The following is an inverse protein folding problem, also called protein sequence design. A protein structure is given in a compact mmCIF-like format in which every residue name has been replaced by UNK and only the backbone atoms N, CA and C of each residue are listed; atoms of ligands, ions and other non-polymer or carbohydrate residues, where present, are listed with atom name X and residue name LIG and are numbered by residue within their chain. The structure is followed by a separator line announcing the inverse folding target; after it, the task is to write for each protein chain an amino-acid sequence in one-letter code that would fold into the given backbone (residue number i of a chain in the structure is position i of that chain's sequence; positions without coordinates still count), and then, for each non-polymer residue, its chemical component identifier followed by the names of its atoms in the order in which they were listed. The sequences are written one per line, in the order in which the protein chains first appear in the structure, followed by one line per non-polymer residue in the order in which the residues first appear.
data_IF_705388649430
#
_entry.id   IF_705388649430
#
_cell.length_a   1.000
_cell.length_b   1.000
_cell.length_c   1.000
_cell.angle_alpha   90.00
_cell.angle_beta   90.00
_cell.angle_gamma   90.00
#
_symmetry.space_group_name_H-M   'P 1'
#
loop_
_entity.id
_entity.type
_entity.pdbx_description
1 polymer ?
#
# COMPACT_ATOMS: atom_id res chain seq x y z
N UNK A 1 -18.62 -25.77 22.73
CA UNK A 1 -18.87 -25.25 21.02
C UNK A 1 -18.43 -23.93 21.14
N UNK A 2 -16.89 -23.54 21.64
CA UNK A 2 -16.62 -22.32 21.37
C UNK A 2 -15.55 -22.10 20.65
N UNK A 3 -15.09 -23.03 19.68
CA UNK A 3 -13.61 -22.94 19.22
C UNK A 3 -13.73 -22.28 17.58
N UNK A 4 -15.11 -22.29 17.41
CA UNK A 4 -15.14 -21.58 15.82
C UNK A 4 -15.57 -19.80 15.62
N UNK A 5 -14.98 -19.22 16.29
CA UNK A 5 -15.14 -17.66 16.22
C UNK A 5 -13.58 -17.82 16.51
N UNK A 6 -12.69 -17.70 17.42
CA UNK A 6 -11.49 -17.56 17.09
C UNK A 6 -10.45 -17.92 16.31
N UNK A 7 -10.68 -19.00 14.94
CA UNK A 7 -10.25 -19.41 13.97
C UNK A 7 -10.46 -18.71 12.75
N UNK A 8 -11.91 -17.94 12.77
CA UNK A 8 -11.97 -17.40 12.01
C UNK A 8 -11.29 -16.01 12.08
N UNK A 9 -11.08 -15.28 13.06
CA UNK A 9 -10.27 -13.61 13.17
C UNK A 9 -8.88 -13.83 12.87
N UNK A 10 -8.01 -15.17 12.92
CA UNK A 10 -6.97 -15.67 12.89
C UNK A 10 -6.59 -15.36 11.41
N UNK A 11 -7.47 -16.00 10.54
CA UNK A 11 -7.39 -15.42 9.00
C UNK A 11 -7.81 -14.18 8.24
N UNK A 12 -7.96 -13.28 9.17
CA UNK A 12 -7.76 -11.93 8.16
C UNK A 12 -6.98 -11.74 7.68
N UNK A 13 -7.12 -11.40 6.40
CA UNK A 13 -5.61 -10.91 5.56
C UNK A 13 -5.57 -9.58 4.90
N UNK A 14 -6.93 -8.42 5.97
CA UNK A 14 -6.41 -7.32 5.31
C UNK A 14 -6.68 -7.07 6.29
N UNK A 15 -5.07 -5.76 6.86
CA UNK A 15 -4.67 -5.28 7.83
C UNK A 15 -5.34 -4.39 8.70
N UNK A 16 -6.11 -3.68 7.94
CA UNK A 16 -7.26 -2.90 8.26
C UNK A 16 -8.67 -3.78 9.87
N UNK A 17 -8.95 -4.75 9.32
CA UNK A 17 -9.49 -5.70 10.13
C UNK A 17 -8.94 -6.31 11.21
N UNK A 18 -7.61 -6.45 11.19
CA UNK A 18 -6.57 -7.41 12.20
C UNK A 18 -6.96 -6.50 13.21
N UNK A 19 -7.56 -6.85 15.13
CA UNK A 19 -7.62 -5.99 16.07
C UNK A 19 -5.95 -5.72 16.76
N UNK A 20 -6.41 -4.48 17.26
CA UNK A 20 -5.04 -3.61 17.45
C UNK A 20 -4.48 -4.85 18.14
N UNK A 21 -4.85 -5.28 19.17
CA UNK A 21 -4.48 -6.57 20.16
C UNK A 21 -3.20 -7.50 19.34
N UNK A 22 -3.98 -7.78 18.50
CA UNK A 22 -3.16 -9.22 17.34
C UNK A 22 -2.20 -8.59 16.84
N UNK A 23 -2.33 -7.59 16.07
CA UNK A 23 -1.45 -7.29 15.19
C UNK A 23 0.04 -7.14 15.30
N UNK A 24 0.55 -6.87 17.03
CA UNK A 24 1.72 -7.30 17.47
C UNK A 24 2.19 -8.86 17.35
N UNK A 25 1.63 -9.45 17.47
CA UNK A 25 1.72 -11.14 17.08
C UNK A 25 1.90 -11.79 15.92
N UNK A 26 0.83 -10.58 15.33
CA UNK A 26 0.61 -11.33 14.10
C UNK A 26 1.88 -10.87 13.00
N UNK A 27 2.87 -9.89 13.43
CA UNK A 27 4.03 -9.18 12.83
C UNK A 27 5.20 -9.69 12.56
N UNK A 28 5.56 -10.09 11.64
CA UNK A 28 7.06 -10.87 11.81
C UNK A 28 8.16 -10.09 11.84
N UNK A 29 8.57 -9.69 12.82
CA UNK A 29 9.70 -8.80 13.44
C UNK A 29 11.24 -8.38 13.02
N UNK A 30 11.35 -9.77 13.07
CA UNK A 30 12.55 -9.94 12.48
C UNK A 30 13.09 -10.10 11.10
N UNK A 31 12.18 -9.65 9.94
CA UNK A 31 12.47 -9.34 8.66
C UNK A 31 13.50 -8.22 8.83
N UNK A 32 14.67 -8.12 7.82
CA UNK A 32 15.12 -7.30 7.41
C UNK A 32 14.61 -6.19 7.05
N UNK A 33 13.65 -6.32 5.85
CA UNK A 33 12.55 -5.59 5.17
C UNK A 33 11.77 -4.70 6.06
N UNK A 34 11.18 -5.55 7.14
CA UNK A 34 10.26 -4.77 8.20
C UNK A 34 10.98 -3.68 9.10
N UNK A 35 12.46 -4.31 9.48
CA UNK A 35 13.22 -2.85 10.17
C UNK A 35 13.67 -2.13 9.88
N UNK A 36 13.72 -2.35 8.16
CA UNK A 36 14.15 -1.00 7.41
C UNK A 36 13.00 0.00 7.27
N UNK A 37 11.99 -0.66 6.68
CA UNK A 37 10.82 0.00 6.46
C UNK A 37 10.32 0.57 8.10
N UNK A 38 9.89 -0.30 9.30
CA UNK A 38 10.38 0.56 10.72
C UNK A 38 10.70 2.09 10.75
N UNK A 39 12.42 1.72 10.67
CA UNK A 39 12.84 2.74 10.75
C UNK A 39 12.94 4.05 10.27
N UNK A 40 12.33 4.43 8.40
CA UNK A 40 12.06 4.82 7.63
C UNK A 40 10.73 5.77 8.20
N UNK A 41 9.66 4.76 8.71
CA UNK A 41 8.66 5.10 9.07
C UNK A 41 8.36 6.18 10.23
N UNK A 42 9.33 6.05 10.98
CA UNK A 42 9.83 6.68 12.14
C UNK A 42 10.88 8.08 12.01
N UNK A 43 11.44 7.92 10.77
CA UNK A 43 12.38 8.87 10.47
C UNK A 43 11.77 10.45 9.76
N UNK A 44 12.52 11.40 10.15
CA UNK A 44 12.65 12.71 9.21
C UNK A 44 12.12 12.74 7.80
N UNK A 45 11.20 13.61 7.99
CA UNK A 45 10.84 14.28 5.62
C UNK A 45 10.32 13.01 5.31
N UNK A 46 9.57 13.62 4.15
CA UNK A 46 8.50 12.95 3.48
C UNK A 46 9.16 11.81 2.79
N UNK A 47 8.55 10.66 3.18
CA UNK A 47 9.18 9.89 2.65
C UNK A 47 7.41 8.94 1.79
N UNK A 48 7.86 7.68 0.58
CA UNK A 48 6.61 7.13 -0.02
C UNK A 48 7.12 5.61 -0.11
N UNK A 49 6.04 4.56 0.82
CA UNK A 49 6.37 3.27 0.72
C UNK A 49 5.54 2.71 -0.66
N UNK A 50 6.36 2.38 -1.25
CA UNK A 50 5.86 1.45 -2.87
C UNK A 50 5.77 0.30 -2.74
N UNK A 51 4.49 -0.06 -3.06
CA UNK A 51 4.36 -1.82 -3.71
C UNK A 51 3.08 -1.75 -4.09
N UNK A 52 2.71 -2.99 -4.19
CA UNK A 52 1.56 -3.49 -5.14
C UNK A 52 0.44 -3.30 -4.06
N UNK A 53 -1.02 -3.76 -4.13
CA UNK A 53 -1.70 -4.35 -3.50
C UNK A 53 -1.55 -5.73 -2.68
N UNK A 54 -1.02 -5.83 -1.63
CA UNK A 54 -1.04 -6.81 -0.65
C UNK A 54 0.21 -7.15 -0.08
N UNK A 55 1.21 -6.03 -0.17
CA UNK A 55 2.72 -5.84 0.17
C UNK A 55 2.75 -5.52 1.87
N UNK A 56 1.80 -5.31 2.48
CA UNK A 56 2.05 -5.02 3.74
C UNK A 56 2.31 -3.76 3.85
N UNK A 57 1.65 -2.63 3.34
CA UNK A 57 2.06 -1.50 3.67
C UNK A 57 1.07 -0.82 4.65
N UNK A 58 -0.29 -1.42 4.86
CA UNK A 58 -0.76 -0.89 6.19
C UNK A 58 -0.45 -1.69 7.41
N UNK A 59 -0.37 -3.04 7.04
CA UNK A 59 0.31 -3.42 8.32
C UNK A 59 1.47 -2.65 8.89
N UNK A 60 2.46 -2.29 8.04
CA UNK A 60 3.71 -2.00 8.84
C UNK A 60 3.18 -0.34 8.87
N UNK A 61 2.44 0.37 8.42
CA UNK A 61 1.90 1.56 9.16
C UNK A 61 1.19 1.66 10.17
N UNK A 62 0.11 0.62 10.56
CA UNK A 62 -0.61 0.25 12.09
C UNK A 62 0.49 -0.21 13.02
N UNK A 63 1.36 -0.98 12.56
CA UNK A 63 2.35 -1.46 13.43
C UNK A 63 2.75 -0.26 14.66
N UNK A 64 3.75 0.68 13.19
CA UNK A 64 4.90 1.79 13.52
C UNK A 64 3.69 2.40 14.55
N UNK A 65 1.82 2.72 14.19
CA UNK A 65 1.55 3.79 15.13
C UNK A 65 1.74 3.36 16.16
N UNK A 66 0.94 1.58 17.03
CA UNK A 66 1.13 1.22 17.51
C UNK A 66 2.12 1.67 18.64
N UNK A 67 3.22 0.86 17.82
CA UNK A 67 4.89 0.83 18.81
C UNK A 67 5.07 2.51 19.18
N UNK A 68 4.54 3.51 18.60
CA UNK A 68 4.77 4.80 19.18
C UNK A 68 3.48 5.41 20.41
N UNK A 69 2.72 4.45 20.08
CA UNK A 69 1.06 5.01 21.14
C UNK A 69 1.82 4.86 22.54
N UNK A 70 2.94 3.49 22.49
CA UNK A 70 3.10 2.86 23.85
C UNK A 70 4.79 3.32 24.16
N UNK A 71 5.21 4.11 23.49
CA UNK A 71 6.66 4.64 23.65
C UNK A 71 6.77 6.10 23.86
N UNK A 72 6.76 7.07 24.67
CA UNK A 72 7.38 8.78 24.43
C UNK A 72 8.18 9.21 24.13
N UNK A 73 9.29 8.33 23.91
CA UNK A 73 10.72 8.19 23.41
C UNK A 73 10.42 8.13 21.28
N UNK A 74 9.41 7.82 20.61
CA UNK A 74 9.15 7.73 19.41
C UNK A 74 8.52 8.92 19.30
N UNK A 75 8.36 9.38 17.80
CA UNK A 75 7.33 10.56 17.60
C UNK A 75 6.15 10.07 17.48
N UNK A 76 5.22 11.36 17.50
CA UNK A 76 3.88 11.30 17.76
C UNK A 76 3.38 11.03 16.59
N UNK A 77 2.29 9.50 16.48
CA UNK A 77 2.29 8.98 15.60
C UNK A 77 0.96 9.41 15.10
N UNK A 78 0.69 9.75 13.66
CA UNK A 78 -0.91 9.91 13.85
C UNK A 78 -1.19 9.17 12.47
N UNK A 79 -2.18 7.74 12.18
CA UNK A 79 -2.75 7.31 11.40
C UNK A 79 -3.62 7.74 10.79
N UNK A 80 -3.88 7.68 8.97
CA UNK A 80 -4.89 7.92 8.81
C UNK A 80 -5.30 7.22 7.83
N UNK A 81 -6.23 6.85 7.21
CA UNK A 81 -6.94 5.97 6.14
C UNK A 81 -7.69 6.33 5.64
N UNK A 82 -7.22 6.53 4.13
CA UNK A 82 -8.23 7.12 2.86
C UNK A 82 -8.99 5.98 2.33
N UNK A 83 -9.11 5.28 2.71
CA UNK A 83 -9.73 3.88 2.33
C UNK A 83 -11.43 4.11 1.49
N UNK A 84 -11.37 5.13 2.21
CA UNK A 84 -13.34 5.43 1.86
C UNK A 84 -13.06 6.67 0.67
N UNK A 85 -11.68 6.95 -0.44
CA UNK A 85 -12.37 8.43 -1.56
C UNK A 85 -12.87 7.62 -1.90
N UNK A 86 -13.34 6.53 -2.71
CA UNK A 86 -14.14 5.98 -3.60
C UNK A 86 -15.42 6.76 -3.47
N UNK A 87 -16.13 7.16 -2.41
CA UNK A 87 -17.07 7.25 -1.82
C UNK A 87 -17.15 8.94 -2.23
N UNK A 88 -16.18 9.32 -2.68
CA UNK A 88 -16.31 11.03 -3.12
C UNK A 88 -15.80 11.27 -4.65
N UNK A 89 -16.18 9.91 -5.48
CA UNK A 89 -15.98 9.94 -6.92
C UNK A 89 -17.15 10.60 -7.53
N UNK A 90 -18.11 10.26 -6.70
CA UNK A 90 -19.62 11.06 -7.29
C UNK A 90 -19.62 12.68 -7.45
N UNK A 91 -18.55 13.04 -6.42
CA UNK A 91 -18.01 14.53 -5.86
C UNK A 91 -17.83 15.31 -7.42
N UNK A 92 -17.19 14.53 -8.18
CA UNK A 92 -16.28 15.03 -9.75
C UNK A 92 -17.73 15.28 -10.29
N UNK A 93 -18.72 14.84 -10.21
CA UNK A 93 -19.42 15.13 -11.38
C UNK A 93 -21.19 16.47 -10.58
N UNK A 94 -20.94 16.12 -9.43
CA UNK A 94 -22.03 16.69 -8.57
C UNK A 94 -21.92 17.89 -8.22
N UNK A 95 -20.40 17.98 -8.06
CA UNK A 95 -20.03 19.40 -7.33
C UNK A 95 -19.14 20.75 -7.95
N UNK A 96 -19.19 21.82 -8.10
CA UNK A 96 -18.60 22.83 -8.73
C UNK A 96 -16.70 22.93 -8.49
N UNK A 97 -16.51 22.38 -7.13
CA UNK A 97 -15.55 22.19 -6.36
C UNK A 97 -14.95 20.71 -6.05
N UNK A 98 -14.91 19.91 -6.80
CA UNK A 98 -14.19 18.50 -6.30
C UNK A 98 -12.87 18.39 -5.67
N UNK A 99 -12.14 18.86 -6.06
CA UNK A 99 -11.04 19.03 -5.23
C UNK A 99 -11.08 20.14 -4.21
N UNK A 100 -11.61 20.91 -4.17
CA UNK A 100 -11.29 21.68 -2.84
C UNK A 100 -12.38 20.79 -1.43
N UNK A 101 -13.40 19.87 -1.56
CA UNK A 101 -14.02 19.30 -1.16
C UNK A 101 -13.71 18.13 -0.86
N UNK A 102 -12.70 17.48 -1.77
CA UNK A 102 -11.40 16.42 -1.02
C UNK A 102 -10.56 16.69 -0.59
N UNK A 103 -9.83 18.14 -0.90
CA UNK A 103 -9.38 18.68 0.21
C UNK A 103 -9.34 19.09 1.69
N UNK A 104 -10.55 19.17 2.19
CA UNK A 104 -11.26 19.41 3.20
C UNK A 104 -11.65 17.88 3.50
N UNK A 105 -11.78 17.38 2.85
CA UNK A 105 -12.18 15.80 3.47
C UNK A 105 -10.92 14.85 3.94
N UNK A 106 -9.90 15.58 3.40
CA UNK A 106 -8.26 14.79 3.51
C UNK A 106 -7.42 15.58 4.74
N UNK A 107 -7.72 16.64 4.92
CA UNK A 107 -7.59 17.27 6.24
C UNK A 107 -8.50 16.97 7.19
N UNK A 108 -9.68 17.29 6.95
CA UNK A 108 -10.33 16.54 8.38
C UNK A 108 -10.37 15.03 8.68
N UNK A 109 -9.85 13.80 7.97
CA UNK A 109 -9.45 13.12 8.55
C UNK A 109 -8.14 12.64 9.22
N UNK A 110 -7.20 13.86 8.65
CA UNK A 110 -5.82 14.09 9.21
C UNK A 110 -6.50 14.57 10.55
N UNK A 111 -6.93 15.56 10.89
CA UNK A 111 -7.75 16.28 12.32
C UNK A 111 -8.02 15.05 12.74
N UNK A 112 -9.28 14.40 12.71
CA UNK A 112 -9.99 13.46 13.67
C UNK A 112 -9.05 12.56 13.70
N UNK A 113 -7.98 11.32 13.02
CA UNK A 113 -7.09 10.85 13.13
C UNK A 113 -5.78 11.47 14.66
N UNK A 114 -5.74 13.01 14.22
CA UNK A 114 -4.64 13.35 15.41
C UNK A 114 -5.82 13.48 16.80
N UNK A 115 -6.94 13.96 17.09
CA UNK A 115 -7.66 13.58 18.13
C UNK A 115 -7.46 11.97 18.65
N UNK A 116 -8.35 11.34 17.78
CA UNK A 116 -8.17 9.56 18.01
C UNK A 116 -6.60 9.60 18.81
N UNK A 117 -5.59 9.51 17.96
CA UNK A 117 -4.24 9.35 18.13
C UNK A 117 -3.80 9.82 19.62
N UNK A 118 -4.30 10.86 19.99
CA UNK A 118 -4.13 11.24 21.54
C UNK A 118 -5.07 10.91 22.53
N UNK A 119 -6.54 10.50 22.36
CA UNK A 119 -7.27 10.13 23.51
C UNK A 119 -7.34 8.44 23.41
N UNK A 120 -6.27 7.70 22.58
CA UNK A 120 -6.10 6.46 22.91
C UNK A 120 -5.34 6.25 24.30
N UNK A 121 -4.66 7.06 24.81
CA UNK A 121 -4.77 6.97 26.17
C UNK A 121 -5.54 7.73 26.98
N UNK A 122 -6.43 7.43 27.81
CA UNK A 122 -7.72 7.91 28.90
C UNK A 122 -7.08 9.06 29.13
N UNK A 123 -5.85 8.93 29.92
CA UNK A 123 -5.00 10.27 30.46
C UNK A 123 -5.44 11.60 30.27
N UNK A 124 -5.51 11.34 28.60
CA UNK A 124 -5.26 12.23 27.16
C UNK A 124 -6.68 13.21 26.41
N UNK A 125 -7.81 12.64 27.38
CA UNK A 125 -9.38 13.21 26.74
C UNK A 125 -9.18 14.78 26.85
N UNK A 126 -8.68 15.00 27.91
CA UNK A 126 -9.21 16.54 28.04
C UNK A 126 -7.79 17.34 27.18
N UNK A 127 -6.78 16.80 27.26
CA UNK A 127 -5.94 17.72 26.30
C UNK A 127 -6.86 17.82 24.17
N UNK A 128 -7.48 16.92 24.33
CA UNK A 128 -8.43 17.14 23.05
C UNK A 128 -9.17 18.21 22.65
N UNK A 129 -10.10 18.75 23.53
CA UNK A 129 -11.02 19.30 24.13
C UNK A 129 -10.28 20.70 24.23
N UNK A 130 -8.93 21.04 24.67
CA UNK A 130 -8.41 22.30 24.79
C UNK A 130 -7.68 22.61 23.55
N UNK A 131 -7.46 21.61 22.70
CA UNK A 131 -6.80 21.45 21.50
C UNK A 131 -7.67 21.76 20.84
N UNK A 132 -8.80 21.51 20.45
CA UNK A 132 -10.29 21.69 19.50
C UNK A 132 -10.46 23.35 19.63
N UNK A 133 -10.98 23.25 21.47
CA UNK A 133 -10.68 25.38 21.71
C UNK A 133 -9.75 26.00 20.84
N UNK A 134 -8.35 25.61 21.01
CA UNK A 134 -7.24 26.64 20.55
C UNK A 134 -6.87 26.42 19.09
N UNK A 135 -7.41 25.84 18.13
CA UNK A 135 -7.51 25.65 16.43
C UNK A 135 -8.59 25.98 15.86
N UNK A 136 -9.87 25.84 17.02
CA UNK A 136 -11.25 26.21 16.21
C UNK A 136 -11.42 25.06 15.14
N UNK A 137 -11.17 23.93 15.61
CA UNK A 137 -12.15 22.37 14.70
C UNK A 137 -12.22 21.68 15.67
N UNK A 138 -14.06 21.79 15.96
CA UNK A 138 -14.55 20.86 16.88
C UNK A 138 -14.54 19.46 15.96
N UNK A 139 -14.14 18.38 16.55
CA UNK A 139 -14.47 17.32 16.45
C UNK A 139 -15.86 16.95 16.21
N UNK A 140 -16.19 16.70 16.61
CA UNK A 140 -18.01 17.16 16.62
C UNK A 140 -18.40 17.40 14.77
N UNK A 141 -17.97 18.97 14.27
CA UNK A 141 -18.47 19.21 13.47
C UNK A 141 -17.81 18.63 12.02
N UNK A 142 -16.80 18.49 12.34
CA UNK A 142 -15.51 17.67 11.29
C UNK A 142 -16.14 16.41 11.20
N UNK A 143 -16.41 15.47 11.81
CA UNK A 143 -17.56 14.27 11.88
C UNK A 143 -18.47 14.06 10.99
N UNK A 144 -19.43 15.55 11.27
CA UNK A 144 -20.78 15.48 10.69
C UNK A 144 -20.49 16.02 8.49
N UNK A 145 -18.97 16.95 8.62
CA UNK A 145 -18.78 17.48 7.58
C UNK A 145 -17.99 16.49 6.64
N UNK A 146 -17.33 15.25 6.96
CA UNK A 146 -16.36 14.13 6.69
C UNK A 146 -17.81 13.10 6.13
N UNK A 147 -18.58 12.77 6.90
CA UNK A 147 -19.44 12.19 7.10
C UNK A 147 -20.88 12.74 5.63
N UNK A 148 -20.83 13.67 5.69
CA UNK A 148 -21.84 14.55 4.80
C UNK A 148 -20.95 14.14 3.26
N UNK A 149 -19.56 14.79 3.63
CA UNK A 149 -19.03 13.95 1.78
C UNK A 149 -19.27 12.99 1.26
N UNK A 150 -18.19 11.92 2.22
CA UNK A 150 -18.15 10.85 1.94
C UNK A 150 -20.16 9.89 1.39
N UNK A 151 -20.94 10.70 2.32
CA UNK A 151 -22.21 10.27 1.09
C UNK A 151 -22.71 11.35 0.04
N UNK A 152 -22.28 12.01 -0.04
CA UNK A 152 -22.78 13.37 -1.30
C UNK A 152 -23.74 13.67 -0.76
N UNK A 153 -24.00 14.41 0.72
CA UNK A 153 -25.06 14.82 1.12
C UNK A 153 -24.80 16.63 0.32
N UNK A 154 -25.56 17.71 0.44
CA UNK A 154 -25.81 18.57 -0.09
C UNK A 154 -24.95 19.34 2.20
N UNK A 155 -24.12 20.25 1.81
CA UNK A 155 -23.60 21.18 3.15
C UNK A 155 -24.52 22.12 3.41
N UNK A 156 -24.86 21.96 4.85
CA UNK A 156 -25.18 23.12 5.75
C UNK A 156 -24.42 24.14 5.50
N UNK A 157 -25.11 25.81 5.92
CA UNK A 157 -24.03 26.61 5.93
C UNK A 157 -22.75 26.71 6.72
N UNK A 158 -22.82 25.97 8.02
CA UNK A 158 -22.13 26.15 9.00
C UNK A 158 -20.22 24.81 7.97
N UNK A 159 -21.19 23.81 7.92
CA UNK A 159 -20.24 23.04 7.13
C UNK A 159 -19.70 22.70 6.09
N UNK A 160 -20.32 23.69 5.10
CA UNK A 160 -19.80 24.80 3.51
C UNK A 160 -18.53 26.05 4.57
N UNK A 161 -18.88 26.52 5.87
CA UNK A 161 -17.76 27.26 6.22
C UNK A 161 -16.64 26.52 6.59
N UNK A 162 -17.05 25.62 7.45
CA UNK A 162 -15.82 24.79 8.23
C UNK A 162 -14.88 23.72 7.23
N UNK A 163 -15.51 23.91 5.93
CA UNK A 163 -14.95 23.04 4.73
C UNK A 163 -13.72 24.26 3.95
N UNK A 164 -14.37 25.35 4.20
CA UNK A 164 -13.67 27.03 3.54
C UNK A 164 -11.90 26.78 4.53
N UNK A 165 -12.20 26.97 6.04
CA UNK A 165 -12.00 27.34 6.85
C UNK A 165 -10.36 26.17 7.81
N UNK A 166 -10.91 24.92 6.73
CA UNK A 166 -9.54 23.79 6.96
C UNK A 166 -8.88 24.08 6.17
N UNK A 167 -7.25 24.37 6.74
CA UNK A 167 -6.36 24.56 5.45
C UNK A 167 -4.97 23.83 6.20
N UNK A 168 -4.20 23.71 5.37
CA UNK A 168 -2.85 22.89 6.01
C UNK A 168 -2.28 23.43 7.03
N UNK A 169 -2.36 24.92 7.26
CA UNK A 169 -1.75 25.86 8.64
C UNK A 169 -2.62 25.39 9.34
N UNK A 170 -3.64 25.45 9.55
CA UNK A 170 -4.62 25.49 10.95
C UNK A 170 -4.26 23.55 11.66
N UNK A 171 -4.15 22.85 10.29
CA UNK A 171 -3.87 21.42 11.00
C UNK A 171 -2.09 21.20 11.35
N UNK A 172 -0.73 22.03 10.60
CA UNK A 172 -0.22 21.85 10.91
C UNK A 172 0.18 22.68 12.36
N UNK A 173 -0.43 23.48 12.66
CA UNK A 173 -0.80 24.52 14.22
C UNK A 173 -1.32 22.69 15.02
N UNK A 174 -1.92 21.98 14.71
CA UNK A 174 -2.99 20.77 15.51
C UNK A 174 -1.85 19.88 15.90
N UNK A 175 -1.01 19.61 14.76
CA UNK A 175 0.11 18.90 14.83
C UNK A 175 1.08 19.00 15.73
N UNK A 176 1.48 19.96 15.66
CA UNK A 176 2.76 20.68 16.54
C UNK A 176 2.33 20.79 17.89
N UNK A 177 0.81 21.26 18.13
CA UNK A 177 0.20 21.59 19.89
C UNK A 177 0.15 20.15 20.27
N UNK A 178 -0.16 19.37 19.44
CA UNK A 178 -0.97 17.73 19.95
C UNK A 178 0.76 17.22 20.00
N UNK A 179 1.64 17.49 19.16
CA UNK A 179 2.88 16.62 19.73
C UNK A 179 3.96 17.31 20.90
N UNK A 180 3.56 18.45 21.29
CA UNK A 180 3.96 19.43 22.15
C UNK A 180 3.58 18.83 23.58
N UNK A 181 2.01 18.64 23.70
CA UNK A 181 1.16 18.29 24.25
C UNK A 181 1.53 16.52 25.26
N UNK A 182 2.53 15.74 24.07
CA UNK A 182 2.53 14.56 24.43
C UNK A 182 3.86 14.46 25.03
N UNK A 183 4.75 15.69 24.62
CA UNK A 183 5.89 16.01 25.66
C UNK A 183 7.02 15.39 24.27
N UNK A 184 6.40 15.23 23.14
CA UNK A 184 7.15 14.29 22.20
C UNK A 184 8.18 15.48 21.04
N UNK A 185 9.01 14.93 20.12
CA UNK A 185 9.66 16.43 19.74
C UNK A 185 9.33 16.72 17.91
N UNK A 186 8.41 15.54 17.68
CA UNK A 186 8.53 15.51 16.18
C UNK A 186 7.30 14.50 16.08
N UNK A 187 6.22 14.90 14.97
CA UNK A 187 4.92 13.99 14.39
C UNK A 187 5.40 13.32 12.89
N UNK A 188 5.14 12.15 13.12
CA UNK A 188 5.06 11.18 11.80
C UNK A 188 3.60 11.18 11.26
N UNK A 189 3.12 11.10 10.03
CA UNK A 189 1.79 11.09 9.37
C UNK A 189 1.92 9.86 9.08
N UNK A 190 1.21 8.93 9.18
CA UNK A 190 0.84 7.52 8.32
C UNK A 190 0.13 7.82 7.42
N UNK A 191 -0.33 7.76 6.38
CA UNK A 191 -0.68 8.55 5.49
C UNK A 191 -1.17 6.91 4.37
N UNK A 192 -2.59 6.51 4.57
CA UNK A 192 -2.69 4.90 4.11
C UNK A 192 -3.46 5.01 3.05
N UNK A 193 -3.32 3.70 2.54
CA UNK A 193 -4.96 3.92 1.23
C UNK A 193 -4.84 5.02 0.52
N UNK A 194 -4.04 5.52 0.23
CA UNK A 194 -3.84 6.59 -0.78
C UNK A 194 -4.26 6.30 -2.35
N UNK A 195 -4.93 4.61 -2.53
CA UNK A 195 -4.85 3.74 -3.59
C UNK A 195 -5.57 4.92 -5.08
N UNK A 196 -5.82 6.02 -5.17
CA UNK A 196 -5.96 7.35 -5.85
C UNK A 196 -5.69 7.06 -7.44
N UNK A 197 -5.10 6.16 -7.44
CA UNK A 197 -4.38 5.75 -9.37
C UNK A 197 -5.63 6.13 -10.59
N UNK A 198 -6.88 5.61 -9.73
CA UNK A 198 -7.88 5.24 -10.87
C UNK A 198 -9.06 6.82 -11.00
N UNK A 199 -8.43 8.12 -10.01
CA UNK A 199 -8.79 8.99 -10.09
C UNK A 199 -7.65 10.32 -10.13
N UNK A 200 -7.38 10.57 -11.37
CA UNK A 200 -5.92 11.38 -11.03
C UNK A 200 -6.28 12.95 -10.14
N UNK A 201 -7.46 13.54 -10.31
CA UNK A 201 -7.27 14.84 -9.82
C UNK A 201 -7.30 14.63 -8.58
N UNK A 202 -8.04 13.59 -7.88
CA UNK A 202 -8.04 13.42 -6.40
C UNK A 202 -6.67 13.19 -5.72
N UNK A 203 -5.71 12.24 -6.91
CA UNK A 203 -4.29 12.01 -6.58
C UNK A 203 -3.38 13.17 -6.66
N UNK A 204 -3.26 13.71 -7.57
CA UNK A 204 -2.56 15.48 -7.30
C UNK A 204 -2.78 16.41 -6.45
N UNK A 205 -3.89 16.19 -5.66
CA UNK A 205 -4.67 17.16 -4.80
C UNK A 205 -4.20 16.48 -3.50
N UNK A 206 -3.98 15.17 -3.32
CA UNK A 206 -3.58 14.45 -1.90
C UNK A 206 -2.16 14.52 -1.67
N UNK A 207 -1.17 14.35 -3.11
CA UNK A 207 0.40 14.69 -3.40
C UNK A 207 0.49 15.84 -3.32
N UNK A 208 -0.31 17.29 -3.56
CA UNK A 208 -0.22 18.29 -2.60
C UNK A 208 -0.14 18.72 -1.58
N UNK A 209 -1.37 17.92 -0.79
CA UNK A 209 -1.40 17.94 0.77
C UNK A 209 -0.45 17.35 1.36
N UNK A 210 -0.06 15.88 0.53
CA UNK A 210 1.34 15.48 2.07
C UNK A 210 2.64 16.11 1.16
N UNK A 211 3.10 16.86 0.53
CA UNK A 211 3.81 17.83 0.36
C UNK A 211 3.89 19.05 1.03
N UNK A 212 2.81 19.57 1.17
CA UNK A 212 2.14 20.63 2.26
C UNK A 212 2.49 20.66 3.90
N UNK A 213 1.93 19.47 4.25
CA UNK A 213 2.20 19.19 5.33
C UNK A 213 3.32 18.84 5.97
N UNK A 214 4.47 18.50 5.16
CA UNK A 214 5.70 18.32 5.22
C UNK A 214 6.41 19.82 6.22
N UNK A 215 6.85 19.65 7.61
CA UNK A 215 7.68 20.89 8.09
C UNK A 215 8.63 20.23 8.61
N UNK A 216 9.43 20.97 9.26
CA UNK A 216 10.93 20.55 10.37
C UNK A 216 10.36 19.32 11.37
N UNK A 217 8.94 19.62 11.73
CA UNK A 217 8.64 18.72 13.26
C UNK A 217 7.88 17.61 12.42
N UNK A 218 7.17 18.05 11.32
CA UNK A 218 6.04 17.22 10.49
C UNK A 218 6.62 16.15 9.72
N UNK A 219 6.33 15.17 9.76
CA UNK A 219 7.03 13.60 8.46
C UNK A 219 6.12 12.91 7.98
N UNK A 220 5.03 13.55 7.20
CA UNK A 220 4.53 12.34 6.16
C UNK A 220 4.96 11.05 5.96
N UNK A 221 4.01 10.42 5.86
CA UNK A 221 4.61 9.22 4.96
C UNK A 221 3.06 8.51 4.68
N UNK A 222 3.57 8.22 2.69
CA UNK A 222 2.34 8.38 2.30
C UNK A 222 2.60 6.72 1.92
N UNK A 223 1.72 5.67 1.64
CA UNK A 223 1.75 4.85 1.23
C UNK A 223 1.01 4.77 -0.38
N UNK A 224 2.10 4.64 -1.41
CA UNK A 224 1.28 4.56 -3.16
C UNK A 224 1.96 3.31 -3.66
N UNK A 225 0.56 3.41 -5.13
CA UNK A 225 1.52 2.32 -5.84
C UNK A 225 2.46 2.81 -6.48
N UNK A 226 3.48 1.45 -7.32
CA UNK A 226 4.37 2.07 -8.30
C UNK A 226 4.04 3.11 -9.23
N UNK A 227 4.65 3.91 -9.94
CA UNK A 227 4.33 4.99 -10.73
C UNK A 227 3.47 6.10 -10.44
N UNK A 228 2.71 5.70 -8.93
CA UNK A 228 1.05 6.57 -8.81
C UNK A 228 2.22 8.20 -8.53
N UNK A 229 3.15 8.83 -7.93
CA UNK A 229 4.18 9.83 -8.07
C UNK A 229 4.29 10.49 -9.70
N UNK A 230 4.40 10.06 -10.64
CA UNK A 230 4.37 10.37 -11.77
C UNK A 230 3.26 11.54 -12.59
N UNK A 231 1.83 11.22 -11.80
CA UNK A 231 1.10 11.57 -11.90
C UNK A 231 0.91 13.26 -11.50
N UNK A 232 1.93 13.86 -10.36
CA UNK A 232 1.35 15.22 -10.23
C UNK A 232 2.89 15.77 -10.64
N UNK A 233 2.61 16.72 -11.97
CA UNK A 233 3.72 17.74 -12.12
C UNK A 233 4.55 18.27 -11.30
N UNK A 234 3.92 18.55 -9.93
CA UNK A 234 4.20 19.18 -8.85
C UNK A 234 5.02 18.77 -7.95
N UNK A 235 5.08 17.17 -7.54
CA UNK A 235 5.46 16.27 -6.57
C UNK A 235 6.51 15.54 -7.66
N UNK A 236 8.04 15.83 -7.24
CA UNK A 236 9.31 15.13 -7.77
C UNK A 236 9.49 14.17 -6.94
N UNK A 237 9.19 12.74 -7.11
CA UNK A 237 9.86 11.96 -6.55
C UNK A 237 11.40 11.41 -6.57
N UNK A 238 12.20 11.48 -5.06
CA UNK A 238 13.53 11.98 -5.04
C UNK A 238 14.28 13.19 -4.50
N UNK A 239 13.27 14.01 -4.90
CA UNK A 239 13.30 15.74 -4.19
C UNK A 239 12.73 15.41 -3.33
N UNK A 240 11.02 15.56 -3.21
CA UNK A 240 10.24 16.00 -2.52
C UNK A 240 9.99 14.86 -1.44
N UNK A 241 10.29 13.39 -1.84
CA UNK A 241 10.40 12.04 -1.13
C UNK A 241 11.50 11.17 -1.33
N UNK A 242 11.96 10.72 -0.24
CA UNK A 242 12.06 9.16 -0.56
C UNK A 242 11.71 7.87 -0.38
N UNK A 243 12.30 7.59 -1.98
CA UNK A 243 10.65 6.27 -1.82
C UNK A 243 11.26 5.02 -0.70
N UNK A 244 10.79 4.16 -0.32
CA UNK A 244 10.82 2.84 0.38
C UNK A 244 10.26 1.90 -0.49
N UNK A 245 10.68 1.09 -0.57
CA UNK A 245 9.77 0.00 -1.48
C UNK A 245 10.15 -1.19 -1.00
N UNK A 246 8.35 -2.10 -0.27
CA UNK A 246 8.00 -2.94 0.45
C UNK A 246 7.57 -3.94 -0.48
N UNK A 247 8.22 -4.20 -1.84
CA UNK A 247 8.26 -5.20 -2.32
C UNK A 247 9.15 -5.95 -2.39
N UNK A 248 9.05 -7.44 -2.32
CA UNK A 248 10.45 -8.27 -1.88
C UNK A 248 10.99 -8.83 -3.44
N UNK A 249 11.66 -8.79 -4.42
CA UNK A 249 11.91 -9.37 -5.39
C UNK A 249 12.06 -10.54 -5.09
N UNK A 250 11.61 -11.87 -5.59
CA UNK A 250 11.82 -13.39 -5.32
C UNK A 250 13.73 -13.57 -5.70
N UNK A 251 13.97 -12.92 -5.75
CA UNK A 251 15.75 -13.35 -6.17
C UNK A 251 15.85 -12.42 -4.84
N UNK A 252 15.59 -12.10 -3.84
CA UNK A 252 15.96 -11.47 -3.13
C UNK A 252 16.66 -12.69 -2.13
N UNK A 253 18.02 -12.61 -1.68
CA UNK A 253 18.81 -13.29 -0.32
C UNK A 253 17.73 -13.75 0.91
N UNK A 254 16.90 -12.59 1.03
CA UNK A 254 16.01 -12.62 2.15
C UNK A 254 14.61 -13.64 2.10
N UNK A 255 14.38 -13.14 0.59
CA UNK A 255 12.66 -13.34 0.01
C UNK A 255 11.95 -14.63 1.14
N UNK A 256 13.18 -15.77 0.86
CA UNK A 256 12.22 -17.41 1.42
C UNK A 256 12.52 -16.62 2.76
N UNK A 257 13.34 -16.46 4.25
CA UNK A 257 12.94 -16.20 5.36
C UNK A 257 11.99 -15.22 5.61
N UNK A 258 11.79 -14.38 5.06
CA UNK A 258 10.75 -13.24 5.57
C UNK A 258 9.45 -13.82 4.86
N UNK A 259 8.94 -14.58 3.87
CA UNK A 259 7.80 -14.85 3.52
C UNK A 259 7.63 -16.06 4.47
N UNK A 260 8.55 -16.89 4.84
CA UNK A 260 8.27 -18.30 6.04
C UNK A 260 7.77 -17.44 7.40
N UNK A 261 8.50 -16.60 7.79
CA UNK A 261 8.38 -15.33 9.15
C UNK A 261 6.92 -15.02 9.05
N UNK A 262 6.28 -14.29 8.04
CA UNK A 262 5.33 -13.89 7.72
C UNK A 262 4.57 -14.69 7.93
N UNK A 263 4.18 -15.99 7.42
CA UNK A 263 2.91 -17.02 7.32
C UNK A 263 3.39 -18.01 8.88
N UNK A 264 4.08 -18.09 9.11
CA UNK A 264 4.78 -18.52 10.84
C UNK A 264 3.69 -17.81 11.62
N UNK A 265 3.48 -16.37 11.84
CA UNK A 265 2.75 -15.45 12.15
C UNK A 265 1.47 -15.41 12.54
N UNK A 266 1.11 -16.17 11.74
CA UNK A 266 -0.27 -16.44 10.68
C UNK A 266 -1.26 -17.60 10.97
N UNK A 267 -0.18 -18.92 10.54
CA UNK A 267 -0.21 -19.87 10.95
C UNK A 267 0.49 -20.75 11.69
N UNK A 268 -0.22 -21.58 12.77
CA UNK A 268 -0.14 -21.93 13.64
C UNK A 268 0.59 -23.11 13.20
N UNK A 269 0.46 -23.59 12.14
CA UNK A 269 0.51 -25.44 11.76
C UNK A 269 1.37 -25.06 10.12
N UNK A 270 2.13 -24.46 10.13
CA UNK A 270 2.67 -23.88 8.97
C UNK A 270 3.92 -24.77 8.51
N UNK A 271 4.35 -25.17 9.39
CA UNK A 271 5.65 -25.96 9.60
C UNK A 271 5.26 -27.91 9.38
N UNK A 272 4.19 -27.85 9.08
CA UNK A 272 3.24 -29.57 9.10
C UNK A 272 3.10 -29.13 7.17
N UNK A 273 2.95 -28.20 7.31
CA UNK A 273 2.96 -27.73 4.98
C UNK A 273 4.14 -28.67 5.01
N UNK A 274 3.87 -29.24 3.40
CA UNK A 274 5.29 -29.97 3.06
C UNK A 274 6.03 -28.90 1.95
N UNK A 275 7.19 -28.75 2.34
CA UNK A 275 8.21 -28.17 1.58
C UNK A 275 8.07 -27.64 0.62
N UNK A 276 7.85 -28.48 -0.35
CA UNK A 276 7.86 -28.34 -1.52
C UNK A 276 6.64 -27.58 -1.96
N UNK A 277 5.38 -28.15 -1.46
CA UNK A 277 3.86 -27.01 -1.00
C UNK A 277 4.75 -25.31 -0.84
N UNK A 278 5.31 -25.49 0.07
CA UNK A 278 5.62 -24.25 0.51
C UNK A 278 6.51 -23.28 -0.68
N UNK A 279 7.30 -23.94 -1.02
CA UNK A 279 7.69 -23.39 -2.04
C UNK A 279 7.79 -22.86 -3.59
N UNK A 280 6.60 -23.49 -3.67
CA UNK A 280 5.97 -23.36 -4.61
C UNK A 280 4.58 -22.41 -4.42
N UNK A 281 3.96 -22.42 -3.46
CA UNK A 281 3.36 -21.22 -3.35
C UNK A 281 4.12 -19.78 -2.70
N UNK A 282 5.16 -20.19 -2.17
CA UNK A 282 6.10 -18.70 -1.80
C UNK A 282 6.04 -18.39 -3.16
N UNK A 283 6.68 -18.82 -4.25
CA UNK A 283 7.54 -18.66 -5.83
C UNK A 283 6.23 -17.79 -6.24
N UNK A 284 4.69 -18.40 -6.20
CA UNK A 284 3.62 -18.27 -6.75
C UNK A 284 3.06 -16.61 -6.43
N UNK A 285 3.30 -16.90 -5.14
CA UNK A 285 2.85 -15.23 -4.66
C UNK A 285 4.21 -14.30 -4.63
N UNK A 286 4.76 -14.34 -5.67
CA UNK A 286 5.70 -13.36 -5.97
C UNK A 286 5.74 -12.19 -5.10
N UNK A 287 5.99 -12.15 -3.96
CA UNK A 287 6.96 -11.24 -2.37
C UNK A 287 5.94 -10.57 -2.18
N UNK A 288 4.30 -11.17 -2.38
CA UNK A 288 3.19 -10.25 -2.05
C UNK A 288 2.38 -11.05 -1.12
N UNK A 289 2.85 -10.52 0.23
CA UNK A 289 2.34 -11.24 1.66
C UNK A 289 0.83 -12.09 1.96
N UNK A 290 0.23 -11.07 1.23
CA UNK A 290 -1.37 -11.71 1.11
C UNK A 290 -1.50 -12.54 -0.11
N UNK A 291 -1.11 -12.44 -0.72
CA UNK A 291 -0.92 -13.71 -1.90
C UNK A 291 -0.73 -14.99 -1.48
N UNK A 292 0.22 -14.81 -0.49
CA UNK A 292 1.09 -16.11 0.02
C UNK A 292 0.22 -16.71 1.38
N UNK A 293 0.07 -16.01 2.05
CA UNK A 293 -1.24 -16.10 2.99
C UNK A 293 -2.45 -16.61 2.79
N UNK A 294 -3.41 -16.35 1.44
CA UNK A 294 -4.18 -16.61 0.55
C UNK A 294 -4.49 -18.18 -0.10
N UNK A 295 -3.29 -17.96 -0.40
CA UNK A 295 -2.81 -19.80 -1.36
C UNK A 295 -2.13 -20.59 -0.30
N UNK A 296 -1.77 -20.40 0.99
CA UNK A 296 -1.60 -21.30 1.85
C UNK A 296 -3.01 -21.47 2.51
N UNK A 297 -4.02 -20.88 2.83
CA UNK A 297 -5.46 -21.29 2.91
C UNK A 297 -6.06 -21.77 2.23
N UNK A 298 -6.11 -21.51 1.18
CA UNK A 298 -6.90 -22.26 -0.13
C UNK A 298 -6.42 -23.22 -0.08
N UNK A 299 -4.91 -23.67 -0.01
CA UNK A 299 -4.45 -25.35 -0.17
C UNK A 299 -4.64 -26.09 1.09
N UNK A 300 -4.69 -25.35 2.08
CA UNK A 300 -5.40 -26.37 3.39
C UNK A 300 -6.82 -26.35 3.12
N UNK A 301 -7.88 -25.80 2.76
CA UNK A 301 -9.26 -25.37 2.80
C UNK A 301 -9.99 -26.60 1.68
N UNK A 302 -8.81 -26.69 -0.02
CA UNK A 302 -9.64 -27.38 -0.81
C UNK A 302 -9.43 -28.81 -1.31
N UNK A 303 -10.12 -29.74 -0.51
CA UNK A 303 -9.59 -31.18 -0.99
C UNK A 303 -9.44 -31.56 -2.25
N UNK A 304 -8.72 -32.21 -2.95
CA UNK A 304 -8.66 -32.60 -4.09
C UNK A 304 -7.96 -33.70 -3.64
N UNK A 305 -7.75 -34.72 -5.13
CA UNK A 305 -7.32 -36.19 -4.95
C UNK A 305 -6.20 -35.93 -4.49
N UNK A 306 -5.31 -35.00 -5.08
CA UNK A 306 -3.71 -35.56 -5.15
C UNK A 306 -3.24 -34.13 -4.44
N UNK A 307 -2.29 -34.15 -3.74
CA UNK A 307 -1.52 -32.40 -3.49
C UNK A 307 -1.21 -31.87 -4.92
N UNK A 308 -1.02 -32.03 -5.95
CA UNK A 308 -0.57 -31.60 -7.00
C UNK A 308 -1.84 -30.99 -7.84
N UNK A 309 -2.69 -31.50 -7.91
CA UNK A 309 -4.20 -30.99 -8.39
C UNK A 309 -4.49 -29.94 -7.37
N UNK A 310 -3.97 -29.93 -6.28
CA UNK A 310 -4.34 -28.66 -5.32
C UNK A 310 -3.72 -27.77 -5.49
N UNK A 311 -2.81 -27.93 -5.34
CA UNK A 311 -1.21 -26.26 -6.12
C UNK A 311 -2.02 -26.42 -7.21
N UNK A 312 -2.17 -26.86 -8.53
CA UNK A 312 -2.67 -26.50 -9.71
C UNK A 312 -3.56 -25.20 -9.69
N UNK A 313 -4.99 -25.99 -9.10
CA UNK A 313 -5.89 -25.37 -8.63
C UNK A 313 -5.84 -23.98 -7.67
N UNK A 314 -4.43 -23.93 -6.96
CA UNK A 314 -4.42 -22.78 -6.17
C UNK A 314 -3.79 -21.39 -7.08
N UNK A 315 -2.72 -21.77 -7.72
CA UNK A 315 -2.08 -21.08 -8.37
C UNK A 315 -2.73 -20.10 -9.61
N UNK A 316 -4.17 -21.34 -10.14
CA UNK A 316 -4.48 -21.07 -11.18
C UNK A 316 -5.31 -20.23 -10.82
N UNK A 317 -6.22 -20.30 -9.80
CA UNK A 317 -6.91 -19.27 -9.13
C UNK A 317 -6.81 -17.72 -8.87
N UNK A 318 -5.55 -18.05 -8.15
CA UNK A 318 -4.44 -17.11 -7.91
C UNK A 318 -4.34 -16.07 -9.08
N UNK A 319 -3.66 -16.32 -10.15
CA UNK A 319 -3.23 -16.13 -11.27
C UNK A 319 -4.36 -15.25 -12.50
N UNK A 320 -5.39 -16.07 -11.84
CA UNK A 320 -6.85 -16.00 -12.46
C UNK A 320 -7.43 -14.71 -12.21
N UNK A 321 -7.41 -14.82 -10.68
CA UNK A 321 -7.71 -13.14 -10.06
C UNK A 321 -6.67 -11.68 -10.48
N UNK A 322 -5.56 -12.36 -10.31
CA UNK A 322 -4.69 -11.01 -10.70
C UNK A 322 -5.14 -10.51 -11.98
N UNK A 323 -4.59 -11.12 -12.89
CA UNK A 323 -5.28 -11.31 -14.23
C UNK A 323 -6.76 -10.51 -14.53
N UNK A 324 -7.68 -10.79 -13.79
CA UNK A 324 -9.22 -10.30 -13.78
C UNK A 324 -9.19 -8.82 -13.04
N UNK A 325 -8.41 -8.74 -12.02
CA UNK A 325 -8.35 -7.26 -11.51
C UNK A 325 -7.34 -6.31 -12.58
N UNK A 326 -6.49 -6.78 -13.58
CA UNK A 326 -5.53 -6.16 -14.27
C UNK A 326 -6.51 -5.54 -15.25
N UNK A 327 -7.72 -6.44 -15.90
CA UNK A 327 -8.37 -5.83 -16.88
C UNK A 327 -9.64 -5.67 -16.61
N UNK A 328 -9.80 -5.37 -15.19
CA UNK A 328 -11.07 -4.89 -14.85
C UNK A 328 -10.57 -2.97 -14.64
N UNK A 329 -9.01 -2.20 -14.90
CA UNK A 329 -8.39 -1.64 -15.16
C UNK A 329 -9.08 -0.87 -16.78
N UNK A 330 -9.77 -1.87 -17.64
CA UNK A 330 -9.82 -1.41 -18.86
C UNK A 330 -11.35 -0.50 -19.19
N UNK A 331 -12.20 -1.32 -18.35
CA UNK A 331 -13.19 -1.16 -17.49
C UNK A 331 -13.59 0.14 -16.83
N UNK A 332 -12.93 0.60 -15.68
CA UNK A 332 -12.73 1.22 -15.39
C UNK A 332 -12.30 2.41 -15.79
N UNK A 333 -11.75 2.39 -16.74
CA UNK A 333 -10.65 3.64 -17.76
C UNK A 333 -10.45 3.44 -18.77
N UNK A 334 -11.94 3.41 -19.48
CA UNK A 334 -11.75 3.21 -21.07
C UNK A 334 -10.67 3.60 -21.98
N UNK A 335 -10.43 5.09 -21.25
CA UNK A 335 -8.40 4.96 -22.17
C UNK A 335 -7.58 4.29 -22.11
N UNK A 336 -7.63 3.55 -21.10
CA UNK A 336 -6.75 2.26 -20.84
C UNK A 336 -6.82 0.66 -21.30
N UNK A 337 -7.67 0.77 -22.21
CA UNK A 337 -8.16 -0.14 -22.66
C UNK A 337 -7.10 -1.08 -23.75
N UNK A 338 -6.50 -0.36 -24.70
CA UNK A 338 -5.92 -0.72 -25.55
C UNK A 338 -4.22 -1.61 -24.80
N UNK A 339 -3.91 -0.25 -23.84
CA UNK A 339 -2.89 -0.70 -22.96
C UNK A 339 -2.95 -1.84 -22.27
N UNK A 340 -3.83 -1.95 -21.58
CA UNK A 340 -4.56 -3.39 -20.73
C UNK A 340 -4.29 -4.57 -21.86
N UNK A 341 -4.66 -4.54 -22.38
CA UNK A 341 -4.87 -5.40 -23.59
C UNK A 341 -3.24 -5.87 -24.39
N UNK A 342 -2.67 -5.00 -24.59
CA UNK A 342 -1.23 -5.29 -24.80
C UNK A 342 -0.15 -5.42 -23.97
N UNK A 343 -0.66 -4.56 -23.15
CA UNK A 343 0.03 -5.74 -21.39
C UNK A 343 0.27 -6.72 -21.00
N UNK A 344 -1.10 -7.23 -21.25
CA UNK A 344 -1.23 -8.96 -21.34
C UNK A 344 -0.86 -9.89 -22.18
N UNK A 345 -0.58 -9.30 -23.37
CA UNK A 345 0.20 -9.74 -24.64
C UNK A 345 1.67 -9.43 -24.29
N UNK A 346 2.30 -8.80 -23.91
CA UNK A 346 3.66 -8.61 -23.63
C UNK A 346 4.30 -9.33 -21.92
N UNK A 347 3.00 -9.54 -21.16
CA UNK A 347 3.15 -10.38 -19.99
C UNK A 347 3.70 -11.58 -20.38
N UNK A 348 2.43 -12.37 -20.99
CA UNK A 348 2.75 -13.69 -22.00
C UNK A 348 3.72 -13.78 -23.02
N UNK A 349 4.26 -12.28 -23.85
CA UNK A 349 5.48 -12.77 -24.33
C UNK A 349 6.73 -13.40 -23.15
N UNK A 350 7.04 -12.05 -22.67
CA UNK A 350 7.61 -12.25 -21.11
C UNK A 350 8.05 -13.48 -20.38
N UNK A 351 6.70 -14.42 -20.66
CA UNK A 351 6.35 -15.53 -19.98
C UNK A 351 7.54 -16.69 -20.77
N UNK A 352 6.80 -16.42 -22.05
CA UNK A 352 7.10 -17.41 -22.86
C UNK A 352 9.33 -17.41 -23.68
N UNK A 353 9.18 -16.14 -23.57
CA UNK A 353 10.81 -16.06 -23.23
C UNK A 353 11.97 -16.63 -21.98
N UNK A 354 11.34 -16.48 -20.73
CA UNK A 354 11.78 -17.30 -19.85
C UNK A 354 11.48 -18.58 -19.76
N UNK A 355 10.91 -19.16 -20.23
CA UNK A 355 10.59 -20.34 -20.26
C UNK A 355 11.72 -21.30 -21.62
N UNK A 356 11.75 -20.72 -22.48
CA UNK A 356 12.57 -20.44 -23.81
C UNK A 356 14.04 -20.40 -23.13
N UNK A 357 14.89 -19.44 -22.94
CA UNK A 357 16.11 -19.65 -22.05
C UNK A 357 16.35 -20.72 -21.37
N UNK A 358 15.25 -21.17 -20.32
CA UNK A 358 15.66 -22.26 -19.90
C UNK A 358 15.69 -23.59 -20.03
N UNK A 359 14.84 -23.75 -20.86
CA UNK A 359 14.60 -25.23 -21.86
C UNK A 359 16.06 -26.19 -21.82
N UNK A 360 16.96 -25.14 -22.11
CA UNK A 360 18.01 -25.98 -22.16
C UNK A 360 19.39 -25.53 -21.43
N UNK A 361 18.72 -24.53 -20.27
CA UNK A 361 19.99 -23.89 -19.27
C UNK A 361 20.26 -24.70 -17.76
N UNK A 362 21.28 -24.69 -17.72
CA UNK A 362 21.35 -25.77 -16.03
C UNK A 362 21.52 -24.37 -15.08
N UNK A 363 21.11 -23.30 -15.46
CA UNK A 363 21.04 -21.82 -14.10
C UNK A 363 19.56 -21.49 -14.84
N UNK A 364 18.45 -21.44 -13.97
CA UNK A 364 17.37 -20.74 -14.11
C UNK A 364 17.07 -19.48 -14.38
N UNK A 365 16.95 -18.69 -15.85
CA UNK A 365 16.73 -17.24 -15.30
C UNK A 365 15.42 -16.53 -15.01
N UNK A 366 15.11 -15.86 -14.51
CA UNK A 366 13.53 -14.96 -14.21
C UNK A 366 13.38 -13.73 -15.19
N UNK A 367 14.79 -13.23 -15.08
CA UNK A 367 14.96 -11.94 -16.03
C UNK A 367 14.51 -11.71 -17.37
N UNK A 368 13.90 -10.51 -17.67
CA UNK A 368 13.67 -10.25 -19.09
C UNK A 368 14.66 -9.00 -18.99
N UNK A 369 15.39 -8.75 -20.03
CA UNK A 369 15.88 -7.76 -20.28
C UNK A 369 15.29 -6.68 -21.59
N UNK A 370 14.65 -5.63 -21.34
CA UNK A 370 14.49 -4.40 -22.30
C UNK A 370 14.83 -3.45 -22.87
N UNK A 371 15.93 -3.01 -23.70
CA UNK A 371 16.64 -1.63 -23.88
C UNK A 371 15.75 -0.53 -23.06
N UNK A 372 17.07 0.02 -22.73
CA UNK A 372 15.81 1.65 -22.15
C UNK A 372 15.56 2.65 -23.39
N UNK A 373 16.59 2.54 -24.79
CA UNK A 373 15.82 3.34 -25.89
C UNK A 373 14.51 2.80 -26.18
N UNK A 374 14.17 1.22 -25.77
CA UNK A 374 12.30 1.09 -26.41
C UNK A 374 11.60 1.24 -25.55
N UNK A 375 11.93 1.62 -24.66
CA UNK A 375 11.07 2.29 -23.14
C UNK A 375 10.58 3.28 -23.59
N UNK A 376 10.04 3.80 -24.39
CA UNK A 376 9.19 4.92 -24.71
C UNK A 376 8.22 5.37 -23.92
N UNK A 377 7.18 6.53 -23.56
CA UNK A 377 6.39 7.20 -22.89
C UNK A 377 5.25 6.08 -22.64
N UNK A 378 4.78 5.35 -23.85
CA UNK A 378 3.59 4.37 -23.85
C UNK A 378 4.55 2.99 -23.12
N UNK A 379 5.37 2.69 -24.25
CA UNK A 379 5.47 1.39 -22.96
C UNK A 379 6.18 1.39 -21.49
N UNK A 380 6.70 2.56 -21.09
CA UNK A 380 7.12 2.91 -20.04
C UNK A 380 5.38 3.27 -18.87
N UNK A 381 4.34 3.39 -19.66
CA UNK A 381 3.12 3.44 -18.92
C UNK A 381 2.28 2.06 -18.84
N UNK A 382 2.39 0.94 -19.75
CA UNK A 382 2.10 -0.05 -20.22
C UNK A 382 2.74 -0.85 -18.91
N UNK A 383 4.06 -0.79 -18.61
CA UNK A 383 4.99 -1.67 -17.94
C UNK A 383 4.37 -1.13 -16.22
N UNK A 384 4.34 0.04 -16.03
CA UNK A 384 3.91 0.29 -14.89
C UNK A 384 1.80 0.02 -14.41
N UNK A 385 1.42 -0.29 -15.16
CA UNK A 385 0.03 -0.87 -14.96
C UNK A 385 0.21 -2.46 -14.64
N UNK A 386 1.27 -3.23 -15.08
CA UNK A 386 1.57 -4.37 -14.68
C UNK A 386 2.54 -4.53 -13.37
N UNK A 387 2.62 -3.87 -13.64
CA UNK A 387 3.74 -3.17 -12.23
C UNK A 387 3.03 -3.04 -10.51
N UNK A 388 2.11 -1.86 -11.11
CA UNK A 388 0.75 -1.74 -10.18
C UNK A 388 0.23 -3.17 -9.36
N UNK A 389 -0.33 -3.79 -10.81
CA UNK A 389 -1.02 -5.01 -11.01
C UNK A 389 -0.49 -6.06 -10.25
N UNK A 390 0.87 -6.34 -10.04
CA UNK A 390 2.35 -6.93 -9.13
C UNK A 390 1.87 -8.04 -10.69
N UNK A 391 1.77 -7.78 -11.54
CA UNK A 391 1.96 -9.16 -12.80
C UNK A 391 3.69 -8.94 -13.12
N UNK A 392 4.09 -7.67 -13.06
CA UNK A 392 5.64 -7.75 -13.84
C UNK A 392 6.25 -6.60 -11.90
N UNK A 393 7.40 -7.59 -11.92
CA UNK A 393 8.86 -6.83 -11.17
C UNK A 393 9.42 -5.92 -11.57
N UNK A 394 9.65 -4.87 -11.24
CA UNK A 394 10.60 -3.78 -12.11
C UNK A 394 12.24 -4.42 -10.86
N UNK A 395 13.25 -4.55 -11.69
CA UNK A 395 14.08 -4.92 -11.15
C UNK A 395 15.51 -3.84 -11.54
N UNK A 396 16.41 -3.97 -10.97
CA UNK A 396 17.45 -2.88 -11.37
C UNK A 396 18.13 -2.88 -13.01
N UNK A 397 18.53 -1.32 -13.45
CA UNK A 397 19.07 -1.38 -14.82
C UNK A 397 20.44 -2.22 -14.62
N UNK A 398 20.70 -2.97 -15.86
CA UNK A 398 21.95 -3.47 -16.01
C UNK A 398 22.79 -2.76 -17.23
N UNK A 399 23.96 -2.63 -17.30
CA UNK A 399 24.77 -2.52 -18.70
C UNK A 399 25.06 -3.46 -19.05
N UNK A 400 24.50 -3.86 -20.33
CA UNK A 400 25.62 -5.04 -20.76
C UNK A 400 26.01 -4.79 -22.92
N UNK A 401 26.45 -6.04 -23.37
CA UNK A 401 27.50 -5.79 -24.45
C UNK A 401 28.27 -4.70 -25.08
N UNK A 402 28.42 -5.03 -26.59
CA UNK A 402 29.54 -4.17 -26.76
C UNK A 402 28.89 -3.72 -27.91
N UNK A 403 28.59 -2.76 -28.25
CA UNK A 403 28.53 -1.25 -27.21
C UNK A 403 27.87 -1.67 -26.66
N UNK A 404 28.35 -0.56 -25.23
CA UNK A 404 27.61 -0.65 -23.73
C UNK A 404 26.18 -0.97 -24.10
N UNK A 405 25.15 -0.81 -23.88
CA UNK A 405 23.24 -0.94 -24.31
C UNK A 405 22.93 -0.45 -22.39
N UNK A 406 22.04 -0.34 -22.04
CA UNK A 406 21.34 0.12 -20.40
C UNK A 406 20.25 -1.17 -20.92
N UNK A 407 19.76 -1.90 -19.78
CA UNK A 407 18.34 -2.69 -19.92
C UNK A 407 18.09 -2.26 -19.09
N UNK A 408 16.64 -2.19 -18.82
CA UNK A 408 15.94 -2.21 -17.77
C UNK A 408 15.39 -3.57 -17.31
N UNK A 409 15.39 -4.32 -16.32
CA UNK A 409 15.18 -5.60 -16.21
C UNK A 409 13.85 -6.04 -15.60
N UNK A 410 12.77 -6.86 -16.00
CA UNK A 410 11.93 -7.23 -15.36
C UNK A 410 11.80 -8.81 -15.01
N UNK A 411 10.88 -9.16 -14.05
CA UNK A 411 10.57 -10.30 -13.61
C UNK A 411 9.20 -10.93 -13.70
N UNK A 412 8.79 -11.56 -14.71
CA UNK A 412 7.43 -11.93 -14.82
C UNK A 412 6.71 -12.65 -13.17
N UNK A 413 5.47 -12.77 -13.46
CA UNK A 413 5.22 -12.86 -12.53
C UNK A 413 4.86 -14.53 -12.07
N UNK A 414 5.71 -15.31 -10.88
CA UNK A 414 6.17 -16.26 -10.53
C UNK A 414 4.56 -17.57 -10.93
N UNK A 415 3.47 -17.37 -10.19
CA UNK A 415 2.62 -18.50 -11.09
C UNK A 415 2.54 -18.04 -12.11
N UNK A 416 2.20 -17.15 -13.13
CA UNK A 416 2.46 -17.12 -14.65
C UNK A 416 3.67 -17.95 -15.14
N UNK A 417 4.68 -17.89 -14.47
CA UNK A 417 5.09 -18.68 -15.26
C UNK A 417 5.51 -20.36 -14.37
N UNK A 418 4.57 -20.98 -13.54
CA UNK A 418 4.22 -21.89 -12.98
C UNK A 418 3.35 -22.76 -13.93
N UNK A 419 2.34 -22.06 -14.46
CA UNK A 419 1.25 -22.15 -15.25
C UNK A 419 1.39 -22.70 -17.40
N UNK A 420 2.07 -21.94 -17.40
CA UNK A 420 2.04 -21.56 -19.13
C UNK A 420 2.78 -22.63 -19.57
#
# INVERSE_FOLDING_TARGET
MKVSDDLDASLEQRADYIPTEKLVQETATDSVLFATVRKALLSSGLKTLVGPRGCGKTHMMRYAWLTCQGDTSKPFAVYVSFNKYYRLEPLLVSRASPPDEFHAWALGLVVLATYSSLSYKAENATAVSELEAKVGLPRANLETLVSALERNQPLSAEQAALSRDISVNRVQKLLDLACSSTGRKRTVLLLDDAALTLTPTYLIEFLDIVRALKSSTIAPKASVYPGTTEYSARFHAGQDSTAIFVWLSVEAAEYQSDMDQIARCRFSDFDQIPQDVVDLLRFAAFGIPRAYLTMLQDFKERPAKTTQQTLNQVVEAHLNARLGEFRSIARKVPKLRELISVGETVLNGMVRAVKASNTDSTVVQLLVGVPKEDLTAIVQRMFQLLIEAGLVFDAMEVKHGTPERIYQRFIPHGAALLQS
#
